data_IF_596478446662
#
_entry.id   IF_596478446662
#
_cell.length_a   1.000
_cell.length_b   1.000
_cell.length_c   1.000
_cell.angle_alpha   90.00
_cell.angle_beta   90.00
_cell.angle_gamma   90.00
#
_symmetry.space_group_name_H-M   'P 1'
#
loop_
_entity.id
_entity.type
_entity.pdbx_description
1 polymer ?
#
# COMPACT_ATOMS: atom_id res chain seq x y z
N UNK A 1 -52.46 -17.99 -32.84
CA UNK A 1 -52.09 -16.40 -32.31
C UNK A 1 -50.77 -16.64 -32.02
N UNK A 2 -49.66 -15.79 -33.45
CA UNK A 2 -48.17 -15.77 -32.86
C UNK A 2 -47.92 -14.81 -32.01
N UNK A 3 -47.04 -15.01 -30.92
CA UNK A 3 -46.31 -14.09 -30.04
C UNK A 3 -45.18 -13.76 -30.94
N UNK A 4 -45.16 -13.16 -31.18
CA UNK A 4 -43.95 -12.42 -31.77
C UNK A 4 -42.32 -12.26 -30.75
N UNK A 5 -41.75 -12.95 -30.81
CA UNK A 5 -40.47 -12.52 -30.01
C UNK A 5 -39.82 -11.85 -30.63
N UNK A 6 -39.98 -10.02 -30.26
CA UNK A 6 -39.11 -9.00 -30.25
C UNK A 6 -37.53 -9.33 -30.08
N UNK A 7 -36.82 -10.09 -30.80
CA UNK A 7 -34.96 -9.72 -30.64
C UNK A 7 -35.03 -8.76 -31.09
N UNK A 8 -34.88 -7.91 -29.57
CA UNK A 8 -33.99 -6.57 -29.67
C UNK A 8 -32.75 -6.77 -29.70
N UNK A 9 -32.02 -7.00 -30.61
CA UNK A 9 -30.50 -6.60 -30.86
C UNK A 9 -30.44 -5.57 -30.99
N UNK A 10 -29.71 -5.13 -29.01
CA UNK A 10 -28.96 -4.22 -28.99
C UNK A 10 -27.84 -3.70 -29.74
N UNK A 11 -27.81 -3.27 -30.71
CA UNK A 11 -26.37 -2.54 -31.16
C UNK A 11 -25.65 -2.21 -30.12
N UNK A 12 -24.31 -3.36 -30.69
CA UNK A 12 -23.25 -2.47 -29.67
C UNK A 12 -22.79 -1.53 -30.59
N UNK A 13 -22.77 -0.28 -30.03
CA UNK A 13 -22.24 0.91 -30.40
C UNK A 13 -20.93 1.68 -29.84
N UNK A 14 -19.91 1.06 -30.91
CA UNK A 14 -18.61 1.01 -30.38
C UNK A 14 -18.54 2.68 -29.74
N UNK A 15 -17.76 2.73 -28.43
CA UNK A 15 -17.74 3.38 -27.56
C UNK A 15 -17.15 4.68 -28.20
N UNK A 16 -17.21 5.78 -28.78
CA UNK A 16 -16.70 7.07 -29.67
C UNK A 16 -15.46 7.43 -28.51
N UNK A 17 -13.94 7.84 -28.39
CA UNK A 17 -13.18 8.30 -27.87
C UNK A 17 -13.83 9.67 -26.97
N UNK A 18 -14.71 9.62 -26.09
CA UNK A 18 -15.35 11.08 -25.37
C UNK A 18 -16.51 10.64 -24.18
N UNK A 19 -16.41 9.21 -23.86
CA UNK A 19 -17.50 8.91 -23.29
C UNK A 19 -17.07 8.90 -21.68
N UNK A 20 -15.51 8.65 -21.54
CA UNK A 20 -15.05 8.42 -20.21
C UNK A 20 -14.29 10.03 -19.56
N UNK A 21 -14.71 10.80 -20.83
CA UNK A 21 -13.69 12.13 -20.72
C UNK A 21 -12.37 12.01 -20.93
N UNK A 22 -11.19 13.21 -21.05
CA UNK A 22 -9.87 12.72 -20.76
C UNK A 22 -9.03 13.35 -20.07
N UNK A 23 -8.12 12.72 -19.63
CA UNK A 23 -7.25 12.68 -18.60
C UNK A 23 -6.91 14.03 -18.91
N UNK A 24 -6.56 15.08 -17.76
CA UNK A 24 -5.58 16.48 -17.42
C UNK A 24 -4.16 15.89 -17.91
N UNK A 25 -3.48 17.37 -18.94
CA UNK A 25 -2.45 16.87 -19.12
C UNK A 25 -1.21 16.83 -18.38
N UNK A 26 -1.35 16.74 -17.33
CA UNK A 26 -0.61 16.15 -15.74
C UNK A 26 -0.96 15.10 -15.45
N UNK A 27 -2.28 13.95 -15.25
CA UNK A 27 -2.26 13.10 -15.07
C UNK A 27 -1.86 12.09 -16.26
N UNK A 28 -2.04 12.49 -17.02
CA UNK A 28 -1.50 12.28 -18.80
C UNK A 28 0.00 11.45 -18.92
N UNK A 29 0.50 12.83 -17.98
CA UNK A 29 2.27 12.66 -18.21
C UNK A 29 2.44 11.28 -17.20
N UNK A 30 2.13 11.45 -16.25
CA UNK A 30 1.93 10.83 -14.81
C UNK A 30 1.80 9.42 -15.43
N UNK A 31 0.73 8.63 -15.84
CA UNK A 31 0.43 7.58 -16.70
C UNK A 31 1.31 7.39 -17.31
N UNK A 32 1.50 8.07 -18.35
CA UNK A 32 2.50 7.68 -18.98
C UNK A 32 3.89 7.31 -18.51
N UNK A 33 4.18 7.96 -17.31
CA UNK A 33 5.51 7.80 -16.72
C UNK A 33 5.78 6.51 -15.76
N UNK A 34 4.23 6.26 -15.43
CA UNK A 34 3.62 4.76 -14.35
C UNK A 34 4.40 3.53 -15.73
N UNK A 35 3.24 3.34 -16.97
CA UNK A 35 3.03 2.21 -17.51
C UNK A 35 4.07 1.79 -18.24
N UNK A 36 5.34 3.27 -18.65
CA UNK A 36 6.44 3.43 -19.47
C UNK A 36 7.75 2.67 -18.40
N UNK A 37 7.04 2.89 -17.19
CA UNK A 37 8.44 2.27 -16.05
C UNK A 37 8.57 0.68 -16.36
N UNK A 38 9.83 0.48 -16.05
CA UNK A 38 10.54 -1.09 -16.66
C UNK A 38 10.13 -1.48 -14.52
N UNK A 39 9.66 -2.18 -14.43
CA UNK A 39 9.58 -3.28 -13.15
C UNK A 39 11.08 -3.42 -12.59
N UNK A 40 11.52 -3.35 -11.56
CA UNK A 40 12.93 -3.40 -11.15
C UNK A 40 12.50 -4.35 -9.52
N UNK A 41 13.43 -5.42 -9.49
CA UNK A 41 13.57 -5.19 -7.91
C UNK A 41 14.63 -4.80 -7.01
N UNK A 42 13.48 -4.14 -5.82
CA UNK A 42 14.14 -3.47 -5.24
C UNK A 42 15.16 -3.86 -3.62
N UNK A 43 16.40 -3.55 -3.49
CA UNK A 43 16.96 -4.33 -2.49
C UNK A 43 16.47 -3.60 -1.06
N UNK A 44 16.36 -2.26 -0.96
CA UNK A 44 16.13 -1.53 0.43
C UNK A 44 15.58 -1.93 1.34
N UNK A 45 14.41 -2.48 1.01
CA UNK A 45 13.59 -2.69 2.07
C UNK A 45 14.44 -3.93 2.54
N UNK A 46 14.71 -5.03 2.18
CA UNK A 46 15.14 -6.21 2.47
C UNK A 46 16.50 -5.42 3.48
N UNK A 47 17.04 -4.91 2.81
CA UNK A 47 18.14 -4.42 3.87
C UNK A 47 18.13 -4.07 5.05
N UNK A 48 17.03 -2.72 4.91
CA UNK A 48 16.32 -2.01 6.07
C UNK A 48 15.87 -2.54 6.86
N UNK A 49 15.24 -3.61 6.68
CA UNK A 49 14.74 -4.87 7.00
C UNK A 49 15.86 -5.92 8.21
N UNK A 50 16.51 -6.19 7.12
CA UNK A 50 17.71 -7.31 8.08
C UNK A 50 18.79 -6.26 9.45
N UNK A 51 18.94 -4.95 8.45
CA UNK A 51 19.20 -4.48 10.17
C UNK A 51 18.84 -4.19 11.45
N UNK A 52 17.34 -4.17 11.21
CA UNK A 52 16.43 -3.64 12.35
C UNK A 52 16.49 -4.98 13.07
N UNK A 53 16.35 -6.19 12.08
CA UNK A 53 16.12 -7.49 12.63
C UNK A 53 17.86 -7.95 13.54
N UNK A 54 18.97 -7.44 13.01
CA UNK A 54 19.76 -7.73 13.80
C UNK A 54 20.00 -7.19 14.80
N UNK A 55 19.66 -5.83 14.69
CA UNK A 55 19.39 -4.94 16.04
C UNK A 55 18.54 -5.21 17.37
N UNK A 56 17.22 -5.84 16.97
CA UNK A 56 16.42 -5.98 18.36
C UNK A 56 16.13 -8.11 17.96
N UNK A 57 16.55 -8.19 17.81
CA UNK A 57 16.61 -10.02 17.64
C UNK A 57 15.59 -10.75 18.79
N UNK A 58 16.37 -9.75 20.10
CA UNK A 58 15.82 -10.02 21.87
C UNK A 58 14.80 -9.67 22.06
N UNK A 59 13.92 -8.80 20.65
CA UNK A 59 12.93 -8.08 21.54
C UNK A 59 11.33 -9.41 21.66
N UNK A 60 10.18 -8.70 21.99
CA UNK A 60 8.98 -9.56 21.48
C UNK A 60 8.58 -9.32 20.16
N UNK A 61 8.00 -10.18 19.34
CA UNK A 61 8.07 -10.30 18.12
C UNK A 61 7.02 -9.12 17.65
N UNK A 62 6.24 -8.62 18.17
CA UNK A 62 5.08 -7.34 18.18
C UNK A 62 6.43 -6.10 17.95
N UNK A 63 7.16 -5.41 19.25
CA UNK A 63 7.73 -4.99 19.27
C UNK A 63 8.92 -4.86 17.88
N UNK A 64 9.56 -5.93 17.87
CA UNK A 64 10.35 -6.15 16.53
C UNK A 64 10.11 -5.80 15.10
N UNK A 65 8.74 -5.97 15.04
CA UNK A 65 7.85 -6.30 13.50
C UNK A 65 7.84 -3.82 13.93
N UNK A 66 7.47 -3.81 14.91
CA UNK A 66 7.02 -2.36 14.58
C UNK A 66 8.24 -1.53 14.28
N UNK A 67 9.47 -2.11 15.43
CA UNK A 67 10.70 -1.24 15.14
C UNK A 67 11.17 -1.57 14.15
N UNK A 68 11.03 -2.37 13.12
CA UNK A 68 11.50 -2.57 11.96
C UNK A 68 10.39 -2.17 10.98
N UNK A 69 9.17 -1.72 11.11
CA UNK A 69 8.57 -0.58 10.09
C UNK A 69 9.17 0.75 10.19
N UNK A 70 9.60 1.11 11.22
CA UNK A 70 9.45 2.39 11.71
C UNK A 70 11.33 2.94 11.11
N UNK A 71 12.32 1.58 11.18
CA UNK A 71 13.25 1.60 10.39
C UNK A 71 13.58 1.77 9.28
N UNK A 72 12.47 1.33 8.65
CA UNK A 72 12.23 1.31 6.83
C UNK A 72 11.89 2.44 6.77
N UNK A 73 10.58 2.53 7.34
CA UNK A 73 9.85 4.38 7.26
C UNK A 73 10.70 5.67 7.25
N UNK A 74 11.37 5.54 8.62
CA UNK A 74 12.66 6.64 8.52
C UNK A 74 13.91 6.99 7.41
N UNK A 75 14.08 5.48 7.18
CA UNK A 75 15.48 5.78 6.48
C UNK A 75 15.64 4.87 4.57
N UNK A 76 14.09 5.08 4.21
CA UNK A 76 14.35 4.03 2.82
C UNK A 76 13.61 5.33 2.00
N UNK A 77 14.22 5.17 0.63
CA UNK A 77 14.39 6.36 -0.45
C UNK A 77 12.73 7.01 -0.17
N UNK A 78 12.71 8.08 0.07
CA UNK A 78 11.23 9.36 -0.67
C UNK A 78 11.64 9.74 -2.09
N UNK A 79 10.43 9.78 -2.77
CA UNK A 79 10.33 11.18 -3.68
C UNK A 79 9.21 11.26 -4.01
N UNK A 80 9.22 12.73 -4.20
CA UNK A 80 7.37 13.43 -5.16
C UNK A 80 7.38 13.61 -6.64
N UNK A 81 6.52 12.65 -7.44
CA UNK A 81 6.79 13.02 -8.78
C UNK A 81 6.31 14.41 -9.16
N UNK A 82 6.66 15.10 -10.18
CA UNK A 82 6.69 16.47 -10.55
C UNK A 82 5.02 16.70 -10.59
N UNK A 83 4.36 15.78 -10.88
CA UNK A 83 3.00 16.08 -11.53
C UNK A 83 1.91 15.46 -10.65
N UNK A 84 2.03 15.06 -9.19
CA UNK A 84 1.42 14.44 -8.30
C UNK A 84 0.81 15.32 -7.50
N UNK A 85 -0.54 15.00 -7.36
CA UNK A 85 -1.60 16.07 -5.96
C UNK A 85 -1.35 15.19 -4.49
N UNK A 86 -1.09 14.02 -4.44
CA UNK A 86 -0.81 13.08 -3.52
C UNK A 86 0.64 12.51 -3.22
N UNK A 87 1.27 11.93 -1.80
CA UNK A 87 2.83 11.52 -2.10
C UNK A 87 3.15 10.57 -1.01
N UNK A 88 3.96 9.58 -1.19
CA UNK A 88 4.12 8.58 -0.81
C UNK A 88 4.64 6.99 -1.90
N UNK A 89 5.58 6.89 -1.57
CA UNK A 89 6.32 5.86 -2.88
C UNK A 89 6.57 4.58 -2.08
N UNK A 90 6.70 3.15 -2.37
CA UNK A 90 6.77 2.14 -1.59
C UNK A 90 7.93 1.51 -2.14
N UNK A 91 8.64 2.07 -2.93
CA UNK A 91 10.32 1.40 -3.08
C UNK A 91 10.97 3.15 -3.74
N UNK A 92 12.05 2.71 -4.10
CA UNK A 92 13.53 3.58 -4.83
C UNK A 92 12.59 4.19 -5.98
N UNK A 93 12.31 3.85 -6.84
CA UNK A 93 11.53 4.05 -8.12
C UNK A 93 9.87 3.49 -8.11
N UNK A 94 8.99 3.98 -9.17
CA UNK A 94 7.74 3.47 -9.47
C UNK A 94 7.61 2.45 -10.35
N UNK A 95 6.87 1.37 -9.92
CA UNK A 95 6.95 -0.20 -10.09
C UNK A 95 8.35 -0.93 -10.15
N UNK A 96 9.29 -0.38 -9.05
CA UNK A 96 10.14 -1.42 -8.22
C UNK A 96 9.13 -2.08 -7.12
N UNK A 97 9.86 -3.49 -7.31
CA UNK A 97 8.81 -4.00 -6.22
C UNK A 97 10.23 -4.41 -5.32
N UNK A 98 9.70 -4.26 -3.78
CA UNK A 98 10.66 -4.26 -2.44
C UNK A 98 11.16 -6.13 -1.95
N UNK A 99 12.04 -6.26 -2.49
CA UNK A 99 12.00 -7.64 -1.30
C UNK A 99 11.33 -7.70 0.51
N UNK A 100 11.10 -8.78 0.52
CA UNK A 100 10.15 -8.96 2.08
C UNK A 100 10.99 -10.08 2.70
N UNK A 101 12.26 -10.39 2.78
CA UNK A 101 13.46 -11.61 3.49
C UNK A 101 12.89 -12.38 4.58
N UNK A 102 11.92 -11.19 5.42
CA UNK A 102 11.34 -11.88 6.91
C UNK A 102 9.99 -13.13 6.32
N UNK A 103 9.59 -13.11 5.11
CA UNK A 103 8.81 -14.19 4.44
C UNK A 103 9.19 -15.45 3.97
N UNK A 104 10.03 -15.22 2.70
CA UNK A 104 11.02 -16.04 2.28
C UNK A 104 12.08 -15.31 1.36
N UNK A 105 12.97 -16.35 1.22
CA UNK A 105 14.29 -15.61 0.60
C UNK A 105 14.51 -16.66 0.00
N UNK A 106 14.39 -17.89 -0.27
CA UNK A 106 15.21 -19.00 -0.88
C UNK A 106 15.05 -18.55 -2.18
N UNK A 107 13.95 -18.33 -2.69
CA UNK A 107 12.82 -18.09 -4.81
C UNK A 107 13.89 -16.90 -4.93
N UNK A 108 13.89 -15.94 -4.21
CA UNK A 108 14.54 -14.83 -4.11
C UNK A 108 15.80 -14.72 -4.54
N UNK A 109 16.51 -15.85 -4.22
CA UNK A 109 17.96 -16.01 -4.48
C UNK A 109 18.57 -16.77 -5.73
N UNK A 110 17.31 -17.90 -5.55
CA UNK A 110 17.59 -18.97 -6.42
C UNK A 110 17.07 -18.10 -8.02
N UNK A 111 16.24 -17.50 -8.16
CA UNK A 111 15.58 -16.45 -9.59
C UNK A 111 16.52 -15.48 -9.27
N UNK A 112 17.75 -14.68 -9.21
CA UNK A 112 18.52 -13.61 -9.32
C UNK A 112 18.77 -13.38 -10.69
N UNK A 113 19.12 -14.33 -10.95
CA UNK A 113 19.79 -14.19 -12.39
C UNK A 113 18.79 -15.05 -13.53
N UNK A 114 17.28 -14.88 -13.09
CA UNK A 114 16.28 -15.30 -14.22
C UNK A 114 15.27 -14.66 -14.26
N UNK A 115 14.56 -13.21 -13.09
CA UNK A 115 13.97 -12.92 -13.81
C UNK A 115 13.69 -11.92 -14.82
N UNK A 116 15.26 -11.97 -14.96
CA UNK A 116 14.53 -11.09 -16.45
C UNK A 116 13.99 -12.17 -17.95
N UNK A 117 14.58 -13.50 -17.69
CA UNK A 117 14.31 -14.32 -18.83
C UNK A 117 12.42 -14.78 -18.67
N UNK A 118 12.25 -14.39 -17.52
CA UNK A 118 10.34 -15.16 -17.62
C UNK A 118 9.60 -14.63 -18.54
N UNK A 119 9.00 -15.82 -18.90
CA UNK A 119 8.30 -15.61 -19.90
C UNK A 119 7.17 -14.31 -20.08
N UNK A 120 6.57 -14.19 -18.54
CA UNK A 120 5.70 -12.94 -17.93
C UNK A 120 5.96 -12.60 -16.96
N UNK A 121 5.59 -11.04 -16.68
CA UNK A 121 6.02 -10.54 -15.31
C UNK A 121 7.48 -10.38 -14.96
N UNK A 122 8.18 -10.03 -15.80
CA UNK A 122 9.65 -9.74 -16.12
C UNK A 122 10.27 -8.80 -15.23
N UNK A 123 10.84 -8.96 -14.36
CA UNK A 123 11.84 -7.91 -13.40
C UNK A 123 12.76 -7.56 -13.60
N UNK A 124 13.53 -6.37 -14.00
CA UNK A 124 14.73 -6.23 -13.82
C UNK A 124 15.83 -6.40 -12.61
N UNK A 125 17.00 -6.06 -12.84
CA UNK A 125 17.61 -6.36 -10.91
C UNK A 125 18.80 -6.02 -11.90
N UNK A 126 19.15 -5.09 -10.98
CA UNK A 126 20.99 -4.12 -11.49
C UNK A 126 21.96 -5.55 -10.28
N UNK A 127 22.75 -5.36 -10.80
CA UNK A 127 24.14 -6.46 -10.22
C UNK A 127 24.32 -5.73 -8.73
N UNK A 128 24.32 -4.56 -8.47
CA UNK A 128 24.48 -4.31 -7.33
C UNK A 128 23.61 -4.41 -6.33
N UNK A 129 21.80 -4.78 -6.98
CA UNK A 129 20.54 -5.34 -6.19
C UNK A 129 20.98 -6.79 -6.03
N UNK A 130 21.41 -7.62 -6.75
CA UNK A 130 21.78 -8.89 -6.31
C UNK A 130 22.90 -9.06 -5.62
N UNK A 131 24.35 -8.15 -5.69
CA UNK A 131 25.18 -8.35 -4.07
C UNK A 131 24.20 -7.97 -3.22
N UNK A 132 23.57 -6.76 -2.92
CA UNK A 132 23.59 -6.65 -1.47
C UNK A 132 21.65 -7.90 -1.33
N UNK A 133 21.22 -8.33 -1.85
CA UNK A 133 20.40 -9.44 -1.92
C UNK A 133 21.20 -10.87 -1.07
N UNK A 134 22.14 -11.44 -1.84
CA UNK A 134 23.38 -12.36 -1.31
C UNK A 134 23.79 -11.90 -0.16
N UNK A 135 24.16 -10.64 -0.02
CA UNK A 135 24.74 -10.22 1.16
C UNK A 135 23.64 -10.55 2.68
N UNK A 136 22.38 -10.54 2.78
CA UNK A 136 21.80 -10.32 3.43
C UNK A 136 21.02 -11.59 3.63
N UNK A 137 21.25 -13.03 2.35
CA UNK A 137 20.38 -13.80 2.50
C UNK A 137 20.91 -15.44 3.48
N UNK A 138 22.35 -15.25 4.01
CA UNK A 138 22.66 -16.02 5.11
C UNK A 138 22.07 -15.50 6.19
N UNK A 139 21.96 -14.31 6.91
CA UNK A 139 20.91 -14.10 8.04
C UNK A 139 19.89 -14.44 7.94
N UNK A 140 19.09 -15.13 6.88
CA UNK A 140 17.43 -15.03 6.82
C UNK A 140 17.07 -16.91 6.33
N UNK A 141 18.45 -17.26 6.89
CA UNK A 141 18.22 -18.93 6.75
C UNK A 141 17.94 -19.44 7.53
N UNK A 142 16.61 -20.21 7.49
CA UNK A 142 15.85 -20.74 9.02
C UNK A 142 15.05 -19.31 9.69
N UNK A 143 14.89 -18.39 9.22
CA UNK A 143 14.36 -17.36 10.18
C UNK A 143 13.28 -17.07 8.87
N UNK A 144 13.20 -17.48 8.49
CA UNK A 144 11.67 -17.21 7.26
C UNK A 144 10.38 -17.40 7.63
N UNK A 145 9.38 -16.66 7.26
CA UNK A 145 7.91 -17.65 7.41
C UNK A 145 7.94 -18.75 6.80
N UNK A 146 8.30 -18.83 5.33
CA UNK A 146 8.56 -20.10 4.21
C UNK A 146 9.27 -21.28 5.28
N UNK A 147 10.44 -21.26 6.23
CA UNK A 147 11.19 -21.90 6.14
C UNK A 147 10.40 -23.05 7.95
N UNK A 148 10.01 -21.92 8.83
CA UNK A 148 9.23 -22.47 10.14
C UNK A 148 7.90 -23.05 9.27
N UNK A 149 6.83 -22.49 8.38
CA UNK A 149 5.56 -23.15 7.92
C UNK A 149 6.04 -24.46 6.99
N UNK A 150 7.24 -24.48 6.31
CA UNK A 150 7.61 -25.71 6.02
C UNK A 150 8.25 -26.50 7.16
N UNK A 151 8.74 -26.46 8.20
CA UNK A 151 9.27 -26.67 9.06
C UNK A 151 7.72 -27.86 9.68
N UNK A 152 6.84 -26.48 10.04
CA UNK A 152 5.30 -27.20 10.65
C UNK A 152 4.70 -28.41 10.25
N UNK A 153 4.64 -28.75 9.09
CA UNK A 153 4.02 -29.69 8.34
C UNK A 153 4.10 -31.04 8.77
N UNK A 154 3.22 -31.73 9.16
CA UNK A 154 2.60 -32.94 9.88
C UNK A 154 3.72 -34.01 8.21
N UNK A 155 4.49 -34.76 8.00
CA UNK A 155 5.09 -35.65 7.24
C UNK A 155 3.68 -36.39 6.32
N UNK A 156 2.43 -36.13 6.45
CA UNK A 156 1.48 -36.86 5.88
C UNK A 156 0.94 -35.34 5.01
N UNK A 157 0.70 -34.19 5.72
CA UNK A 157 0.73 -32.90 5.37
C UNK A 157 1.36 -32.66 4.30
N UNK A 158 2.43 -32.71 4.46
CA UNK A 158 3.73 -32.52 3.55
C UNK A 158 3.37 -33.26 1.96
N UNK A 159 3.48 -34.67 1.64
CA UNK A 159 3.58 -34.42 1.24
C UNK A 159 2.39 -34.38 -0.02
N UNK A 160 1.10 -34.22 0.84
CA UNK A 160 -0.01 -33.98 -0.85
C UNK A 160 0.66 -31.97 -1.35
N UNK A 161 1.59 -31.51 -0.53
CA UNK A 161 1.53 -30.08 -0.65
C UNK A 161 3.41 -30.26 -1.69
N UNK A 162 3.53 -30.90 -1.27
CA UNK A 162 4.88 -31.20 -2.47
C UNK A 162 4.80 -31.85 -4.06
N UNK A 163 3.60 -32.69 -3.57
CA UNK A 163 2.80 -32.82 -4.80
C UNK A 163 1.86 -31.95 -5.77
N UNK A 164 1.58 -30.68 -4.85
CA UNK A 164 1.00 -29.70 -5.58
C UNK A 164 -0.30 -30.27 -5.18
N UNK A 165 -1.03 -30.97 -4.84
CA UNK A 165 -2.50 -30.92 -4.54
C UNK A 165 -2.97 -30.14 -3.80
N UNK A 166 -2.75 -29.72 -2.74
CA UNK A 166 -2.85 -28.39 -2.15
C UNK A 166 -1.96 -27.65 -1.76
N UNK A 167 -1.90 -26.40 -2.24
CA UNK A 167 -0.92 -25.54 -2.47
C UNK A 167 -1.00 -24.47 -1.03
N UNK A 168 -0.04 -23.79 -0.25
CA UNK A 168 -0.20 -23.07 0.64
C UNK A 168 1.14 -22.16 0.11
N UNK A 169 1.19 -22.18 -0.70
CA UNK A 169 2.64 -21.20 -1.16
C UNK A 169 2.30 -19.63 -0.92
N UNK A 170 1.41 -19.51 -1.12
CA UNK A 170 1.00 -17.87 -0.81
C UNK A 170 0.81 -17.06 0.04
N UNK A 171 0.31 -18.20 1.46
CA UNK A 171 0.42 -17.87 2.33
C UNK A 171 2.04 -17.83 3.89
N UNK A 172 2.82 -19.11 2.95
CA UNK A 172 3.55 -18.86 3.53
C UNK A 172 5.19 -18.19 3.10
N UNK A 173 4.97 -17.91 2.15
CA UNK A 173 5.56 -16.67 1.12
C UNK A 173 5.53 -15.26 1.74
N UNK A 174 4.40 -14.83 1.91
CA UNK A 174 3.56 -13.50 1.98
C UNK A 174 3.04 -13.06 2.98
N UNK A 175 2.64 -12.04 3.42
CA UNK A 175 2.10 -12.19 4.36
C UNK A 175 0.44 -11.62 4.13
N UNK A 176 -0.60 -11.98 5.03
CA UNK A 176 -1.79 -12.44 4.03
C UNK A 176 -2.28 -11.03 3.87
N UNK A 177 -2.17 -10.11 3.85
CA UNK A 177 -2.92 -8.50 3.22
C UNK A 177 -4.60 -9.14 3.49
N UNK A 178 -5.47 -9.08 2.21
CA UNK A 178 -7.13 -9.45 2.00
C UNK A 178 -7.77 -9.13 3.28
N UNK A 179 -7.84 -7.30 3.09
CA UNK A 179 -8.29 -6.74 4.19
C UNK A 179 -8.69 -5.05 3.51
N UNK A 180 -9.98 -4.72 4.45
CA UNK A 180 -9.78 -3.17 3.70
C UNK A 180 -10.02 -3.19 5.54
N UNK A 181 -9.06 -1.76 5.77
CA UNK A 181 -8.97 -1.22 6.96
C UNK A 181 -9.72 0.07 7.14
N UNK A 182 -9.94 0.18 8.78
CA UNK A 182 -11.03 0.96 9.03
C UNK A 182 -10.37 2.38 9.09
N UNK A 183 -10.57 3.24 7.19
CA UNK A 183 -10.11 4.02 6.54
C UNK A 183 -11.23 5.18 7.13
N UNK A 184 -12.46 4.76 7.31
CA UNK A 184 -13.49 6.14 8.01
C UNK A 184 -13.16 6.25 9.33
N UNK A 185 -12.65 5.53 10.39
CA UNK A 185 -12.28 6.00 11.40
C UNK A 185 -11.15 6.55 11.22
N UNK A 186 -10.05 6.29 10.53
CA UNK A 186 -8.90 7.06 10.09
C UNK A 186 -8.91 8.32 9.92
N UNK A 187 -9.75 8.18 8.68
CA UNK A 187 -9.78 10.09 8.46
C UNK A 187 -10.43 10.49 8.81
N UNK A 188 -11.62 10.91 9.53
CA UNK A 188 -12.52 11.28 10.76
C UNK A 188 -11.69 11.80 12.23
N UNK A 189 -10.78 10.86 12.70
CA UNK A 189 -10.59 10.70 14.40
C UNK A 189 -8.56 10.73 14.10
N UNK A 190 -7.93 10.45 12.99
CA UNK A 190 -6.29 10.66 12.88
C UNK A 190 -5.88 9.87 13.91
N UNK A 191 -4.92 9.20 13.29
CA UNK A 191 -4.13 8.10 14.17
C UNK A 191 -3.91 8.61 15.44
N UNK A 192 -3.79 10.31 15.49
CA UNK A 192 -4.42 10.54 17.37
C UNK A 192 -5.23 9.87 17.77
N UNK A 193 -6.45 9.53 17.60
CA UNK A 193 -7.22 8.61 18.80
C UNK A 193 -6.82 6.93 18.80
N UNK A 194 -6.05 6.58 18.04
CA UNK A 194 -5.77 5.61 18.18
C UNK A 194 -4.38 5.23 19.47
N UNK A 195 -3.35 6.48 18.98
CA UNK A 195 -2.48 6.81 20.33
C UNK A 195 -3.32 6.64 21.75
N UNK A 196 -4.57 7.58 21.92
CA UNK A 196 -4.73 7.67 22.88
C UNK A 196 -5.45 6.90 23.31
N UNK A 197 -5.92 5.45 22.69
CA UNK A 197 -6.93 4.11 22.98
C UNK A 197 -5.84 3.49 23.36
N UNK A 198 -4.47 3.34 23.01
CA UNK A 198 -3.90 2.82 23.51
C UNK A 198 -3.15 2.87 24.33
N UNK A 199 -2.38 4.44 25.07
CA UNK A 199 -2.33 4.74 25.90
C UNK A 199 -3.00 4.99 26.69
N UNK A 200 -4.80 4.69 26.70
CA UNK A 200 -5.77 4.38 28.19
C UNK A 200 -5.13 3.06 28.38
N UNK A 201 -5.99 1.95 27.19
CA UNK A 201 -5.77 0.80 27.38
C UNK A 201 -4.50 0.30 28.05
N UNK A 202 -3.13 0.62 27.66
CA UNK A 202 -1.89 0.14 28.21
C UNK A 202 -1.82 0.28 29.52
N UNK A 203 -2.51 2.11 30.38
CA UNK A 203 -2.62 2.33 31.19
C UNK A 203 -3.57 1.51 32.46
N UNK A 204 -4.35 0.65 32.09
CA UNK A 204 -4.97 -0.41 32.57
C UNK A 204 -4.68 -1.49 32.89
N UNK A 205 -3.08 -2.22 32.44
CA UNK A 205 -3.21 -3.33 31.93
C UNK A 205 -2.60 -3.50 33.56
N UNK A 206 -3.04 -5.37 34.09
CA UNK A 206 -2.59 -6.21 35.39
C UNK A 206 -1.27 -6.24 34.41
N UNK A 207 -0.14 -6.15 35.27
CA UNK A 207 1.22 -6.69 34.43
C UNK A 207 1.61 -7.96 35.48
N UNK A 208 0.75 -8.45 36.40
CA UNK A 208 0.70 -9.83 37.37
C UNK A 208 -0.41 -10.86 36.64
N UNK A 209 -0.85 -10.66 35.63
CA UNK A 209 -1.91 -11.08 34.55
C UNK A 209 -1.03 -11.77 33.66
N UNK A 210 -0.69 -13.05 33.29
CA UNK A 210 0.04 -13.27 31.90
C UNK A 210 -0.25 -13.23 30.81
N UNK A 211 -1.61 -13.03 30.71
CA UNK A 211 -2.59 -13.23 29.14
C UNK A 211 -2.42 -11.59 29.04
N UNK A 212 -2.63 -10.77 30.05
CA UNK A 212 -2.74 -8.91 30.06
C UNK A 212 -0.63 -8.72 29.30
N UNK A 213 0.07 -9.71 29.95
CA UNK A 213 1.81 -8.77 29.63
C UNK A 213 1.75 -9.10 27.94
N UNK A 214 0.90 -9.48 26.94
CA UNK A 214 1.40 -9.48 25.75
C UNK A 214 0.58 -8.63 25.24
N UNK A 215 -0.62 -7.75 25.90
CA UNK A 215 -0.92 -6.54 25.54
C UNK A 215 -0.36 -5.58 25.54
N UNK A 216 1.15 -5.84 26.47
CA UNK A 216 2.01 -4.92 26.32
C UNK A 216 2.58 -4.23 25.69
N UNK A 217 3.17 -5.45 24.75
CA UNK A 217 4.21 -5.44 24.03
C UNK A 217 3.29 -4.98 22.28
N UNK A 218 2.02 -5.34 22.25
CA UNK A 218 1.00 -4.87 21.38
C UNK A 218 1.23 -3.84 21.11
N UNK A 219 0.60 -2.85 22.40
CA UNK A 219 0.68 -1.73 22.59
C UNK A 219 1.79 -0.72 22.81
N UNK A 220 2.76 -1.29 22.97
CA UNK A 220 3.83 -0.50 22.59
C UNK A 220 4.29 -0.51 21.01
N UNK A 221 3.87 -1.57 20.56
CA UNK A 221 4.60 -1.62 19.29
C UNK A 221 3.40 -0.96 18.13
N UNK A 222 2.28 -0.46 18.61
CA UNK A 222 1.39 0.68 18.06
C UNK A 222 1.63 1.67 18.66
N UNK A 223 2.09 2.16 19.08
CA UNK A 223 2.57 3.71 19.57
C UNK A 223 3.97 3.96 18.75
N UNK A 224 4.96 2.80 18.39
CA UNK A 224 6.19 3.23 17.99
C UNK A 224 5.93 2.98 16.10
N UNK A 225 4.98 2.58 15.88
CA UNK A 225 4.04 2.57 14.46
C UNK A 225 3.63 3.68 14.31
N UNK A 226 2.49 4.30 15.14
CA UNK A 226 1.75 5.37 14.75
C UNK A 226 2.86 6.80 14.94
N UNK A 227 3.44 6.72 16.21
CA UNK A 227 5.04 7.61 15.92
C UNK A 227 6.03 7.49 14.51
N UNK A 228 6.40 6.25 14.16
CA UNK A 228 6.86 6.37 12.60
C UNK A 228 6.33 6.58 11.43
N UNK A 229 4.75 6.53 11.37
CA UNK A 229 3.83 7.11 10.00
C UNK A 229 4.15 8.57 10.52
N UNK A 230 4.12 9.52 11.37
CA UNK A 230 4.20 10.94 11.92
C UNK A 230 5.77 11.41 11.07
N UNK A 231 6.32 10.71 11.34
CA UNK A 231 7.75 10.67 10.80
C UNK A 231 8.24 10.50 9.33
N UNK A 232 7.05 9.51 9.16
CA UNK A 232 7.18 9.58 7.80
C UNK A 232 6.81 10.75 6.70
N UNK A 233 5.80 10.99 7.50
CA UNK A 233 4.50 11.94 6.54
C UNK A 233 5.84 13.42 7.03
N UNK A 234 6.34 13.52 7.91
CA UNK A 234 7.51 14.58 8.14
C UNK A 234 8.47 14.67 7.12
N UNK A 235 9.11 12.98 6.56
CA UNK A 235 10.39 13.57 5.87
C UNK A 235 9.12 13.46 4.35
N UNK A 236 8.75 13.99 4.27
CA UNK A 236 7.63 14.60 3.26
C UNK A 236 7.41 15.96 2.68
N UNK A 237 7.14 16.31 3.75
CA UNK A 237 6.96 17.61 4.48
C UNK A 237 8.29 18.59 4.14
N UNK A 238 8.99 18.28 4.54
CA UNK A 238 10.89 18.29 4.47
C UNK A 238 11.20 18.14 2.94
N UNK A 239 10.99 17.63 2.29
CA UNK A 239 11.18 16.84 0.92
C UNK A 239 10.19 17.93 0.35
N UNK A 240 9.01 18.17 0.41
CA UNK A 240 8.14 19.10 -0.41
C UNK A 240 8.74 20.56 -0.55
N UNK A 241 8.91 21.12 0.94
CA UNK A 241 9.38 22.27 1.19
C UNK A 241 10.63 22.59 0.53
N UNK A 242 11.47 22.04 0.47
CA UNK A 242 12.92 21.53 -0.27
C UNK A 242 12.72 21.83 -1.66
N UNK A 243 11.73 20.74 -2.52
CA UNK A 243 11.29 21.32 -3.65
C UNK A 243 11.02 22.41 -4.02
N UNK A 244 9.72 23.20 -3.15
CA UNK A 244 9.35 24.09 -2.95
C UNK A 244 10.05 25.26 -3.04
N UNK A 245 11.06 25.32 -2.51
CA UNK A 245 12.01 26.75 -2.50
C UNK A 245 12.91 26.43 -3.80
N UNK A 246 12.77 25.87 -4.44
CA UNK A 246 13.88 25.59 -5.30
C UNK A 246 13.11 25.82 -7.16
N UNK A 247 12.11 25.11 -7.12
CA UNK A 247 11.03 25.30 -8.27
C UNK A 247 10.87 26.79 -8.32
N UNK A 248 11.19 26.89 -9.98
CA UNK A 248 10.66 28.33 -10.73
C UNK A 248 8.98 28.60 -10.88
N UNK A 249 8.42 27.58 -10.88
CA UNK A 249 7.02 27.42 -11.56
C UNK A 249 6.32 27.32 -10.20
N UNK A 250 5.35 28.48 -10.91
CA UNK A 250 4.26 29.17 -9.24
C UNK A 250 3.34 27.95 -9.26
N UNK A 251 2.76 27.23 -10.06
CA UNK A 251 1.88 26.15 -9.78
C UNK A 251 2.83 24.88 -9.30
N UNK A 252 3.97 24.68 -10.04
CA UNK A 252 4.86 23.45 -8.34
C UNK A 252 4.39 24.02 -8.02
N UNK A 253 4.82 25.31 -6.73
CA UNK A 253 5.60 25.70 -6.07
C UNK A 253 4.21 25.68 -5.09
N UNK A 254 3.22 26.39 -5.37
CA UNK A 254 1.73 25.99 -4.20
C UNK A 254 1.64 24.85 -4.10
N UNK A 255 1.57 23.75 -5.45
CA UNK A 255 1.14 22.18 -5.15
C UNK A 255 1.91 21.47 -3.73
N UNK A 256 3.22 21.88 -4.19
CA UNK A 256 4.47 21.31 -3.02
C UNK A 256 3.92 21.70 -1.76
N UNK A 257 3.63 23.13 -1.61
CA UNK A 257 3.30 24.10 -0.04
C UNK A 257 2.36 23.59 0.05
N UNK A 258 0.92 23.50 -0.87
CA UNK A 258 0.17 22.63 -0.52
C UNK A 258 0.27 21.05 0.07
N UNK A 259 0.54 20.50 -0.22
CA UNK A 259 1.59 19.34 0.08
C UNK A 259 2.19 19.09 1.43
N UNK A 260 2.93 19.43 1.83
CA UNK A 260 3.76 19.94 3.00
C UNK A 260 2.57 20.34 4.02
N UNK A 261 1.28 21.53 3.22
CA UNK A 261 0.55 21.34 4.64
C UNK A 261 -0.43 20.64 4.90
N UNK A 262 -0.74 19.26 4.07
CA UNK A 262 -1.57 18.51 4.08
C UNK A 262 -1.00 17.33 5.20
N UNK A 263 0.68 17.10 5.02
CA UNK A 263 1.18 16.25 5.81
C UNK A 263 1.63 16.73 6.98
N UNK A 264 1.45 17.54 6.87
CA UNK A 264 1.76 18.24 8.55
C UNK A 264 0.59 17.98 9.42
N UNK A 265 -0.64 17.13 8.81
CA UNK A 265 -1.73 17.11 9.39
C UNK A 265 -2.30 15.72 9.19
N UNK A 266 -2.37 15.16 8.21
CA UNK A 266 -2.65 13.96 7.87
C UNK A 266 -1.51 13.31 8.01
N UNK A 267 -1.24 11.59 8.34
CA UNK A 267 -2.58 10.79 8.71
C UNK A 267 -2.47 11.01 10.28
N UNK A 268 -2.10 12.00 10.55
CA UNK A 268 -2.16 11.86 12.88
C UNK A 268 -3.63 12.66 12.89
N UNK A 269 -3.40 13.27 12.68
CA UNK A 269 -4.96 14.72 13.08
C UNK A 269 -6.15 14.21 11.92
N UNK A 270 -6.96 14.70 12.58
CA UNK A 270 -8.47 13.89 11.43
C UNK A 270 -8.34 15.08 10.16
N UNK A 271 -8.79 14.83 9.16
CA UNK A 271 -8.56 15.56 7.88
C UNK A 271 -10.28 16.31 7.50
N UNK A 272 -9.85 17.09 6.93
CA UNK A 272 -11.02 18.38 6.68
C UNK A 272 -11.12 19.08 5.48
N UNK A 273 -10.59 18.32 4.88
CA UNK A 273 -10.56 18.49 3.19
C UNK A 273 -10.65 17.14 2.77
N UNK A 274 -11.20 17.40 1.40
CA UNK A 274 -11.18 15.95 0.36
C UNK A 274 -9.80 15.32 0.10
N UNK A 275 -8.74 16.56 -0.44
CA UNK A 275 -7.16 16.19 -0.34
C UNK A 275 -6.96 15.47 0.47
N UNK A 276 -6.71 16.04 2.19
CA UNK A 276 -6.62 15.37 3.38
C UNK A 276 -7.04 14.25 3.61
N UNK A 277 -8.20 13.92 2.88
CA UNK A 277 -9.11 12.37 3.47
C UNK A 277 -8.44 11.25 2.19
N UNK A 278 -8.16 12.20 1.08
CA UNK A 278 -6.96 10.89 -0.38
C UNK A 278 -5.77 10.93 0.34
N UNK A 279 -5.50 12.03 0.31
CA UNK A 279 -3.59 11.74 1.32
C UNK A 279 -3.50 10.88 2.52
N UNK A 280 -4.49 11.03 3.25
CA UNK A 280 -4.51 9.98 4.21
C UNK A 280 -4.56 8.13 4.32
N UNK A 281 -6.00 8.05 3.35
CA UNK A 281 -6.28 7.13 2.83
C UNK A 281 -5.05 6.49 2.06
N UNK A 282 -4.20 6.78 1.38
CA UNK A 282 -3.26 6.78 0.27
C UNK A 282 -1.99 6.37 1.41
N UNK A 283 -1.77 6.99 2.40
CA UNK A 283 -0.48 7.05 3.04
C UNK A 283 -0.43 5.91 3.58
N UNK A 284 -1.88 5.53 4.25
CA UNK A 284 -1.75 4.55 5.36
C UNK A 284 -2.45 3.13 4.43
N UNK A 285 -2.93 3.25 3.35
CA UNK A 285 -2.99 1.97 2.02
C UNK A 285 -1.48 1.49 1.61
N UNK A 286 -0.59 2.65 1.50
CA UNK A 286 0.37 2.75 1.06
C UNK A 286 1.57 1.44 2.40
N UNK A 287 1.37 2.13 3.27
CA UNK A 287 2.49 1.53 4.48
C UNK A 287 2.27 0.54 4.70
N UNK A 288 0.83 -0.04 4.79
CA UNK A 288 0.48 -1.69 4.54
C UNK A 288 1.34 -2.40 4.34
N UNK A 289 1.25 -1.68 2.84
CA UNK A 289 2.33 -2.35 1.49
C UNK A 289 3.23 -2.26 1.91
N UNK A 290 3.90 -1.03 2.62
CA UNK A 290 5.80 -1.27 2.93
C UNK A 290 5.93 -2.40 4.02
N UNK A 291 4.88 -2.80 5.28
CA UNK A 291 4.75 -3.12 6.43
C UNK A 291 5.27 -4.93 5.97
N UNK A 292 3.98 -5.00 4.97
CA UNK A 292 3.95 -6.31 4.61
C UNK A 292 3.77 -6.51 3.20
N UNK A 293 4.37 -8.12 2.70
CA UNK A 293 4.08 -7.92 1.09
C UNK A 293 2.72 -8.97 1.12
N UNK A 294 1.58 -8.61 1.91
CA UNK A 294 0.28 -9.06 1.60
C UNK A 294 -0.49 -8.16 0.59
N UNK A 295 -0.99 -9.01 -0.08
CA UNK A 295 -2.00 -8.66 -1.45
C UNK A 295 -3.38 -8.39 -1.10
N UNK A 296 -4.11 -7.85 -2.20
CA UNK A 296 -5.85 -7.90 -2.05
C UNK A 296 -6.25 -6.42 -0.71
N UNK A 297 -5.42 -5.78 -0.64
CA UNK A 297 -5.18 -4.58 0.10
C UNK A 297 -6.21 -3.73 0.11
N UNK A 298 -7.39 -3.64 0.71
CA UNK A 298 -8.41 -2.70 -0.44
C UNK A 298 -8.72 -1.45 0.13
N UNK A 299 -9.21 -0.64 -0.65
CA UNK A 299 -9.75 0.20 -0.48
C UNK A 299 -11.26 0.18 0.33
N UNK A 300 -11.71 -0.96 0.15
CA UNK A 300 -13.60 -0.71 0.53
C UNK A 300 -14.45 0.05 -0.04
N UNK A 301 -15.41 0.88 0.51
CA UNK A 301 -16.59 1.27 0.43
C UNK A 301 -15.90 2.78 0.31
N UNK A 302 -15.08 2.96 -0.72
CA UNK A 302 -14.22 4.26 -0.83
C UNK A 302 -14.87 5.55 -1.23
N UNK A 303 -16.59 5.38 -2.19
CA UNK A 303 -17.65 6.12 -2.31
C UNK A 303 -17.98 6.43 -1.02
N UNK A 304 -18.44 5.79 -0.07
CA UNK A 304 -18.89 6.40 1.52
C UNK A 304 -18.38 7.12 2.37
N UNK A 305 -16.69 6.99 2.08
CA UNK A 305 -16.53 7.39 3.57
C UNK A 305 -15.37 8.42 3.15
N UNK A 306 -15.59 9.20 1.50
CA UNK A 306 -14.68 10.17 1.00
C UNK A 306 -16.06 10.93 0.51
N UNK A 307 -17.09 10.62 0.53
CA UNK A 307 -18.35 11.84 -0.25
C UNK A 307 -18.74 12.64 0.90
N UNK A 308 -18.47 12.26 2.34
CA UNK A 308 -18.96 13.74 3.11
C UNK A 308 -17.74 14.90 2.80
N UNK A 309 -16.22 14.42 2.79
CA UNK A 309 -15.34 15.71 2.40
C UNK A 309 -15.67 16.05 1.36
N UNK A 310 -15.49 15.24 0.06
CA UNK A 310 -15.98 15.82 -1.11
C UNK A 310 -17.44 16.91 -1.37
N UNK A 311 -18.46 16.68 -0.74
CA UNK A 311 -20.02 17.36 -0.86
C UNK A 311 -19.76 18.32 0.27
N UNK A 312 -18.42 18.92 1.02
CA UNK A 312 -18.14 19.80 2.03
C UNK A 312 -17.42 20.77 1.29
N UNK A 313 -16.68 20.25 0.48
CA UNK A 313 -15.87 21.24 -0.61
C UNK A 313 -15.82 21.35 -1.73
N UNK A 314 -16.90 20.56 -2.21
CA UNK A 314 -17.98 21.00 -3.44
C UNK A 314 -18.31 22.57 -2.89
N UNK A 315 -19.39 22.00 -2.08
CA UNK A 315 -20.78 23.19 -1.38
C UNK A 315 -19.89 24.57 -1.08
N UNK A 316 -18.24 24.82 -0.27
CA UNK A 316 -17.25 25.40 0.36
C UNK A 316 -16.33 26.27 -0.64
N UNK A 317 -17.15 25.88 -2.43
CA UNK A 317 -16.21 26.22 -3.27
C UNK A 317 -14.36 25.84 -3.15
N UNK A 318 -14.12 24.91 -2.37
CA UNK A 318 -12.85 24.83 -2.64
C UNK A 318 -11.92 23.58 -3.87
N UNK A 319 -13.05 23.67 -4.10
CA UNK A 319 -13.21 22.24 -5.28
C UNK A 319 -14.03 22.21 -6.11
N UNK A 320 -13.43 22.19 -7.50
CA UNK A 320 -14.34 21.69 -8.77
C UNK A 320 -14.91 20.17 -8.83
N UNK A 321 -15.61 19.70 -9.38
CA UNK A 321 -15.68 18.07 -9.59
C UNK A 321 -14.22 17.71 -10.56
N UNK A 322 -14.30 18.72 -11.45
CA UNK A 322 -13.25 17.87 -12.67
C UNK A 322 -11.93 17.89 -11.68
N UNK A 323 -11.57 18.90 -10.55
CA UNK A 323 -10.14 18.58 -9.53
C UNK A 323 -10.46 17.30 -8.97
N UNK A 324 -11.64 17.27 -8.70
CA UNK A 324 -12.07 15.92 -7.57
C UNK A 324 -11.61 14.31 -8.38
N UNK A 325 -12.02 14.71 -9.51
CA UNK A 325 -11.63 13.32 -10.77
C UNK A 325 -10.09 13.21 -10.69
N UNK A 326 -9.57 14.34 -11.14
CA UNK A 326 -8.07 14.32 -10.93
C UNK A 326 -7.58 14.53 -9.41
N UNK A 327 -7.78 14.35 -8.86
CA UNK A 327 -7.24 13.83 -7.46
C UNK A 327 -7.36 12.33 -7.30
N UNK A 328 -8.88 11.88 -7.77
CA UNK A 328 -8.90 10.16 -7.57
C UNK A 328 -8.30 9.46 -8.80
N UNK A 329 -8.10 10.14 -9.73
CA UNK A 329 -7.12 9.63 -11.06
C UNK A 329 -5.83 9.53 -10.54
N UNK A 330 -5.18 10.41 -9.59
CA UNK A 330 -4.11 10.60 -8.86
C UNK A 330 -3.87 9.67 -7.66
N UNK A 331 -4.69 9.06 -7.20
CA UNK A 331 -5.08 7.60 -6.40
C UNK A 331 -4.62 6.93 -7.03
N UNK A 332 -5.67 6.27 -8.15
CA UNK A 332 -5.39 5.47 -8.55
C UNK A 332 -4.26 4.76 -9.43
N UNK A 333 -2.92 6.29 -10.03
CA UNK A 333 -2.31 6.03 -10.68
C UNK A 333 -1.37 6.22 -9.54
N UNK A 334 -1.53 6.24 -8.40
CA UNK A 334 -0.55 5.84 -6.98
C UNK A 334 -0.78 4.79 -6.77
N UNK A 335 -1.98 4.18 -7.01
CA UNK A 335 -2.40 2.18 -6.80
C UNK A 335 -1.57 1.52 -7.63
N UNK A 336 -1.26 1.90 -9.04
CA UNK A 336 -0.69 1.02 -9.79
C UNK A 336 1.39 1.53 -9.66
N UNK A 337 1.45 2.17 -8.40
CA UNK A 337 3.09 1.98 -8.45
C UNK A 337 3.45 1.33 -7.58
N UNK A 338 2.64 0.55 -7.15
CA UNK A 338 2.66 -0.29 -6.00
C UNK A 338 3.31 -1.59 -6.83
N UNK A 339 4.14 -2.55 -6.61
CA UNK A 339 4.44 -3.98 -7.08
C UNK A 339 4.63 -4.85 -5.96
N UNK A 340 4.69 -6.00 -6.51
CA UNK A 340 5.00 -7.01 -5.69
C UNK A 340 5.70 -8.37 -6.74
N UNK A 341 7.02 -8.75 -6.39
CA UNK A 341 7.59 -9.71 -7.02
C UNK A 341 7.18 -10.66 -6.13
N UNK A 342 7.17 -12.09 -6.80
CA UNK A 342 6.94 -13.20 -6.11
C UNK A 342 7.73 -14.41 -7.18
N UNK A 343 7.78 -15.91 -6.77
CA UNK A 343 8.20 -16.66 -7.54
C UNK A 343 7.66 -16.94 -8.91
N UNK A 344 8.36 -17.54 -9.57
CA UNK A 344 8.25 -17.92 -10.92
C UNK A 344 6.94 -19.03 -10.56
N UNK A 345 6.86 -20.09 -9.75
CA UNK A 345 5.75 -20.82 -9.69
C UNK A 345 4.87 -20.54 -9.65
N UNK A 346 4.46 -19.65 -8.58
CA UNK A 346 3.44 -18.46 -8.31
C UNK A 346 2.38 -17.45 -8.86
N UNK A 347 3.83 -17.42 -10.01
CA UNK A 347 3.53 -16.20 -11.11
C UNK A 347 2.44 -16.84 -12.05
N UNK A 348 2.83 -18.17 -12.19
CA UNK A 348 2.16 -18.95 -13.34
C UNK A 348 0.27 -19.10 -12.77
N UNK A 349 0.08 -18.55 -11.52
CA UNK A 349 -1.53 -18.68 -11.20
C UNK A 349 -1.47 -16.96 -10.82
N UNK A 350 -1.08 -16.01 -11.27
CA UNK A 350 -1.08 -14.96 -10.72
C UNK A 350 -0.91 -14.13 -11.86
N UNK A 351 -0.74 -14.17 -12.88
CA UNK A 351 0.03 -13.22 -14.03
C UNK A 351 -0.72 -11.90 -14.07
N UNK A 352 0.31 -11.27 -14.53
CA UNK A 352 0.06 -9.70 -14.74
C UNK A 352 0.28 -8.60 -13.70
N UNK A 353 1.31 -9.39 -12.53
CA UNK A 353 1.73 -8.61 -11.53
C UNK A 353 0.39 -7.84 -10.25
N UNK A 354 -0.38 -8.51 -10.28
CA UNK A 354 -1.77 -8.19 -9.96
C UNK A 354 -1.58 -7.65 -8.23
N UNK A 355 -1.90 -7.02 -7.76
CA UNK A 355 -1.91 -6.54 -6.39
C UNK A 355 -3.60 -6.54 -5.84
N UNK A 356 -4.76 -6.80 -6.75
CA UNK A 356 -6.10 -6.62 -6.63
C UNK A 356 -6.49 -5.42 -5.11
N UNK A 357 -6.00 -4.20 -5.69
CA UNK A 357 -6.39 -3.62 -5.06
C UNK A 357 -7.77 -2.76 -5.08
N UNK A 358 -8.80 -3.18 -4.53
CA UNK A 358 -10.57 -2.80 -4.85
C UNK A 358 -10.58 -2.31 -4.33
N UNK A 359 -11.74 -1.37 -4.94
CA UNK A 359 -12.54 -0.06 -4.73
C UNK A 359 -14.31 -0.66 -4.78
N UNK A 360 -14.91 -0.61 -3.93
CA UNK A 360 -16.33 -0.76 -3.87
C UNK A 360 -17.08 0.48 -3.90
N UNK A 361 -17.86 0.25 -5.21
CA UNK A 361 -18.62 1.57 -5.12
C UNK A 361 -20.18 1.31 -5.10
N UNK A 362 -21.36 1.93 -4.54
CA UNK A 362 -22.74 1.43 -4.86
C UNK A 362 -23.12 0.65 -3.23
N UNK A 363 -24.11 -0.15 -3.45
CA UNK A 363 -24.37 -1.18 -2.91
C UNK A 363 -25.84 -0.37 -1.77
N UNK A 364 -25.97 -0.83 -0.30
CA UNK A 364 -27.13 -0.18 0.22
C UNK A 364 -26.35 0.05 1.44
N UNK A 365 -27.09 1.04 2.16
CA UNK A 365 -27.15 1.72 3.24
C UNK A 365 -27.26 0.52 4.30
N UNK A 366 -26.92 0.98 6.01
CA UNK A 366 -27.38 0.16 6.85
C UNK A 366 -28.91 0.16 6.99
N UNK A 367 -29.50 0.78 6.60
CA UNK A 367 -31.01 0.86 6.64
C UNK A 367 -31.93 0.56 5.06
N UNK A 368 -30.84 -0.44 4.35
CA UNK A 368 -31.93 -1.33 3.16
C UNK A 368 -32.15 0.00 2.01
N UNK A 369 -31.53 1.53 2.19
CA UNK A 369 -31.74 2.22 1.39
C UNK A 369 -30.64 1.95 0.31
N UNK A 370 -31.47 2.09 -0.78
CA UNK A 370 -30.04 2.32 -2.20
C UNK A 370 -28.99 3.36 -2.01
N UNK A 371 -27.69 3.23 -2.08
CA UNK A 371 -27.15 4.45 -1.83
C UNK A 371 -27.05 4.95 -3.30
N UNK A 372 -26.66 6.46 -3.15
CA UNK A 372 -26.36 7.46 -4.47
C UNK A 372 -25.05 8.49 -3.67
N UNK A 373 -23.99 8.25 -3.81
CA UNK A 373 -22.89 9.08 -3.59
C UNK A 373 -22.48 10.29 -4.61
N UNK A 374 -22.10 11.27 -4.67
CA UNK A 374 -21.74 12.34 -5.44
C UNK A 374 -20.36 12.15 -5.69
N UNK A 375 -19.54 11.71 -4.28
CA UNK A 375 -18.36 11.48 -5.06
C UNK A 375 -17.75 10.89 -6.36
N UNK A 376 -16.94 11.52 -7.28
CA UNK A 376 -16.41 10.62 -8.63
C UNK A 376 -15.35 9.67 -8.41
N UNK A 377 -15.74 8.62 -7.81
CA UNK A 377 -15.03 7.59 -7.23
C UNK A 377 -14.93 6.24 -8.30
#
# INVERSE_FOLDING_TARGET
>A
MDAVVQNKTTKFTPITQGEFGKLTPRMNNLRNKIINAKPYVDPERAVLATEAYKAHQNEQVDVLRAKLLAHILDKMTIFIEPETLIVGNQAQKNRWAPVFPEYSMNWVIDELDTFEKRPGDVFYITEDSKKKLREIAPYWQNNTLEDRGLAAFPPKSRLFYDLGIIGADGNITSGDGHIAVDYTTLINKGLKWYESRVQTAMADLDLTDYDQQKKLYFYQASLIVINAVRRFAQRYVDLATKMASKTADPNEKANLEKIATILQKVPYEPATTFREAVQSVWLIHLILQIESNGHSVSYGRGDQYLDPFYEADIKAGRITSDQAVELLTNLALKTLTINKVRSWAHTEFSAGSPLYQNITIGGQTKTDKMLLTQCPI
#
